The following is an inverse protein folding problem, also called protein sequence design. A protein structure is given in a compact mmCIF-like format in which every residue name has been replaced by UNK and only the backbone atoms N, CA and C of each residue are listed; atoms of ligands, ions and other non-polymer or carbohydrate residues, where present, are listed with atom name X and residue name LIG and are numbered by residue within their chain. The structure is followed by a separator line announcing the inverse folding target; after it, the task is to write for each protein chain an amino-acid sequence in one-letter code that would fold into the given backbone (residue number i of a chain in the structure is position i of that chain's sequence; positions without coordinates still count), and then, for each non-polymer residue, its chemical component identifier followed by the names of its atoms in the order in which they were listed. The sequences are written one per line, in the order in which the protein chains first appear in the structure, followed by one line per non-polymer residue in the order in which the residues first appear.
data_IF_458881733556
#
_entry.id   IF_458881733556
#
_cell.length_a   1.000
_cell.length_b   1.000
_cell.length_c   1.000
_cell.angle_alpha   90.00
_cell.angle_beta   90.00
_cell.angle_gamma   90.00
#
_symmetry.space_group_name_H-M   'P 1'
#
loop_
_entity.id
_entity.type
_entity.pdbx_description
1 polymer ?
#
# COMPACT_ATOMS: atom_id res chain seq x y z
N UNK A 1 -2.76 45.88 -27.83
CA UNK A 1 -3.12 46.43 -26.41
C UNK A 1 -2.00 45.43 -25.78
N UNK A 2 -0.67 46.57 -25.49
CA UNK A 2 0.67 45.53 -24.86
C UNK A 2 1.30 46.52 -23.89
N UNK A 3 0.65 46.36 -22.97
CA UNK A 3 1.01 46.96 -21.81
C UNK A 3 1.62 46.51 -20.44
N UNK A 4 1.20 44.96 -20.85
CA UNK A 4 1.61 43.85 -19.87
C UNK A 4 2.24 42.79 -19.51
N UNK A 5 2.83 42.67 -21.05
CA UNK A 5 4.06 41.66 -20.89
C UNK A 5 5.58 42.13 -20.68
N UNK A 6 6.10 42.96 -20.08
CA UNK A 6 7.36 43.23 -19.52
C UNK A 6 7.34 43.21 -18.24
N UNK A 7 6.38 43.03 -17.74
CA UNK A 7 6.78 43.11 -16.00
C UNK A 7 6.16 41.61 -15.19
N UNK A 8 6.19 40.50 -16.02
CA UNK A 8 5.68 39.18 -15.65
C UNK A 8 7.01 37.87 -16.76
N UNK A 9 7.99 37.68 -15.98
CA UNK A 9 8.77 36.20 -16.22
C UNK A 9 7.51 35.10 -16.23
N UNK A 10 7.36 34.50 -17.73
CA UNK A 10 6.27 33.56 -17.01
C UNK A 10 7.75 32.23 -17.18
N UNK A 11 7.67 31.45 -16.00
CA UNK A 11 8.73 30.45 -15.26
C UNK A 11 8.03 29.16 -15.54
N UNK A 12 7.85 28.56 -16.38
CA UNK A 12 7.58 27.26 -16.72
C UNK A 12 8.06 25.87 -15.95
N UNK A 13 7.41 26.29 -14.57
CA UNK A 13 8.31 24.58 -13.81
C UNK A 13 7.50 23.63 -14.44
N UNK A 14 8.06 22.54 -15.82
CA UNK A 14 7.51 21.64 -15.69
C UNK A 14 7.98 20.75 -14.63
N UNK A 15 7.36 20.13 -13.62
CA UNK A 15 7.48 19.03 -12.96
C UNK A 15 7.90 18.19 -13.21
N UNK A 16 9.30 17.78 -12.99
CA UNK A 16 9.76 16.45 -13.64
C UNK A 16 9.13 15.37 -12.66
N UNK A 17 8.32 15.22 -12.13
CA UNK A 17 7.93 14.14 -10.83
C UNK A 17 7.44 13.22 -11.77
N UNK A 18 8.04 11.50 -11.69
CA UNK A 18 7.49 10.48 -12.47
C UNK A 18 8.78 9.58 -12.34
N UNK A 19 8.42 8.67 -11.86
CA UNK A 19 9.15 6.90 -11.27
C UNK A 19 9.96 7.05 -12.95
N UNK A 20 11.18 7.29 -12.48
CA UNK A 20 12.23 7.11 -13.21
C UNK A 20 12.43 5.76 -13.77
N UNK A 21 12.56 4.91 -12.80
CA UNK A 21 12.46 3.42 -12.78
C UNK A 21 12.06 2.59 -11.51
N UNK A 22 11.74 1.52 -11.62
CA UNK A 22 11.32 0.92 -10.62
C UNK A 22 12.42 -0.63 -10.35
N UNK A 23 12.96 -1.07 -9.87
CA UNK A 23 13.42 -1.91 -9.31
C UNK A 23 13.26 -3.32 -8.12
N UNK A 24 13.06 -4.01 -8.88
CA UNK A 24 12.28 -5.48 -7.94
C UNK A 24 14.03 -5.99 -7.35
N UNK A 25 13.84 -6.47 -6.50
CA UNK A 25 14.49 -7.13 -5.83
C UNK A 25 14.09 -8.61 -5.70
N UNK A 26 14.85 -9.70 -6.57
CA UNK A 26 14.37 -11.14 -5.74
C UNK A 26 14.34 -11.43 -7.83
N UNK A 27 13.43 -12.39 -8.05
CA UNK A 27 13.28 -13.34 -9.39
C UNK A 27 11.52 -13.23 -9.15
N UNK A 28 11.11 -13.06 -10.82
CA UNK A 28 9.63 -13.33 -11.19
C UNK A 28 9.29 -14.58 -10.17
N UNK A 29 9.92 -15.67 -10.09
CA UNK A 29 9.55 -17.17 -9.33
C UNK A 29 9.53 -16.46 -8.06
N UNK A 30 10.15 -15.76 -7.33
CA UNK A 30 9.79 -15.25 -5.88
C UNK A 30 8.17 -14.76 -5.44
N UNK A 31 7.94 -13.09 -6.69
CA UNK A 31 6.68 -12.95 -6.35
C UNK A 31 5.69 -13.87 -6.68
N UNK A 32 5.69 -14.20 -7.73
CA UNK A 32 4.29 -15.56 -8.17
C UNK A 32 4.24 -16.13 -7.23
N UNK A 33 5.16 -16.50 -6.37
CA UNK A 33 4.96 -17.76 -4.75
C UNK A 33 4.70 -16.99 -3.77
N UNK A 34 4.97 -15.67 -3.42
CA UNK A 34 4.33 -14.95 -2.73
C UNK A 34 3.10 -14.27 -3.01
N UNK A 35 2.38 -13.99 -4.25
CA UNK A 35 1.24 -13.75 -4.84
C UNK A 35 0.44 -15.31 -4.26
N UNK A 36 1.03 -16.14 -4.79
CA UNK A 36 0.07 -17.61 -4.54
C UNK A 36 -0.04 -18.21 -3.05
N UNK A 37 1.03 -18.32 -2.63
CA UNK A 37 0.99 -17.97 -0.73
C UNK A 37 -0.16 -17.10 -0.44
N UNK A 38 0.04 -15.98 -0.78
CA UNK A 38 -1.11 -14.72 -0.21
C UNK A 38 -2.52 -15.14 -0.38
N UNK A 39 -2.81 -15.64 -1.62
CA UNK A 39 -3.98 -16.29 -2.64
C UNK A 39 -4.66 -17.79 -1.35
N UNK A 40 -3.50 -18.55 -1.23
CA UNK A 40 -3.62 -19.46 -0.02
C UNK A 40 -4.17 -19.23 1.36
N UNK A 41 -3.00 -18.02 2.08
CA UNK A 41 -3.62 -17.55 3.44
C UNK A 41 -5.32 -17.13 3.39
N UNK A 42 -5.86 -16.49 2.17
CA UNK A 42 -7.34 -16.29 2.08
C UNK A 42 -8.44 -17.11 2.66
N UNK A 43 -8.00 -18.26 2.39
CA UNK A 43 -8.73 -19.45 2.20
C UNK A 43 -8.98 -20.20 3.82
N UNK A 44 -7.60 -19.46 4.73
CA UNK A 44 -7.23 -19.68 5.92
C UNK A 44 -8.10 -18.34 6.79
N UNK A 45 -8.52 -17.44 6.53
CA UNK A 45 -9.25 -16.56 6.96
C UNK A 45 -10.74 -16.41 6.65
N UNK A 46 -10.72 -15.83 8.34
CA UNK A 46 -12.61 -15.46 8.27
C UNK A 46 -13.08 -14.55 7.21
N UNK A 47 -14.26 -15.11 6.45
CA UNK A 47 -14.60 -14.26 5.53
C UNK A 47 -15.14 -12.66 6.04
N UNK A 48 -15.11 -11.60 5.54
CA UNK A 48 -14.90 -10.32 6.12
C UNK A 48 -14.33 -9.70 7.40
N UNK A 49 -13.67 -10.56 7.87
CA UNK A 49 -12.24 -10.06 8.57
C UNK A 49 -11.46 -8.63 7.93
N UNK A 50 -10.99 -7.63 9.24
CA UNK A 50 -10.08 -6.94 8.53
C UNK A 50 -8.67 -7.79 7.78
N UNK A 51 -8.48 -9.08 7.76
CA UNK A 51 -7.24 -9.85 7.36
C UNK A 51 -7.36 -10.09 6.12
N UNK A 52 -8.86 -10.35 6.41
CA UNK A 52 -9.37 -10.92 4.75
C UNK A 52 -9.51 -9.71 3.71
N UNK A 53 -10.04 -8.80 4.11
CA UNK A 53 -9.49 -7.21 3.43
C UNK A 53 -8.89 -7.12 2.98
N UNK A 54 -7.58 -7.17 4.38
CA UNK A 54 -6.16 -6.79 3.51
C UNK A 54 -5.45 -7.46 2.34
N UNK A 55 -5.54 -8.84 2.79
CA UNK A 55 -4.79 -9.83 1.62
C UNK A 55 -5.84 -9.57 0.15
N UNK A 56 -7.31 -9.20 0.13
CA UNK A 56 -7.57 -8.72 -1.19
C UNK A 56 -7.33 -7.40 -1.49
N UNK A 57 -6.61 -6.23 -0.71
CA UNK A 57 -6.30 -5.32 -1.73
C UNK A 57 -4.82 -5.82 -1.81
N UNK A 58 -3.91 -6.62 -0.92
CA UNK A 58 -3.03 -6.99 -1.37
C UNK A 58 -2.44 -7.57 -2.82
N UNK A 59 -3.06 -8.57 -3.40
CA UNK A 59 -3.19 -9.76 -4.35
C UNK A 59 -3.08 -8.74 -5.63
N UNK A 60 -4.03 -7.42 -6.13
CA UNK A 60 -3.93 -6.62 -7.04
C UNK A 60 -2.10 -5.90 -7.18
N UNK A 61 -2.03 -5.65 -6.08
CA UNK A 61 -0.61 -4.93 -6.13
C UNK A 61 0.33 -6.03 -6.39
N UNK A 62 0.05 -7.25 -5.49
CA UNK A 62 1.09 -7.86 -6.65
C UNK A 62 1.28 -8.44 -7.21
N UNK A 63 -0.16 -8.56 -8.21
CA UNK A 63 -0.32 -9.17 -9.91
C UNK A 63 0.42 -7.59 -10.56
N UNK A 64 0.40 -6.44 -10.61
CA UNK A 64 0.70 -5.52 -10.87
C UNK A 64 2.21 -5.74 -10.69
N UNK A 65 2.87 -6.09 -10.03
CA UNK A 65 4.19 -6.44 -10.12
C UNK A 65 4.90 -7.69 -10.84
N UNK A 66 4.32 -8.65 -10.60
CA UNK A 66 4.60 -9.84 -11.69
C UNK A 66 4.26 -9.27 -13.28
N UNK A 67 3.35 -8.49 -13.87
CA UNK A 67 3.46 -8.16 -15.08
C UNK A 67 4.36 -7.11 -15.26
N UNK A 68 4.61 -5.99 -14.19
CA UNK A 68 5.56 -5.01 -14.24
C UNK A 68 7.22 -5.73 -14.99
N UNK A 69 7.39 -7.05 -14.34
CA UNK A 69 8.54 -7.68 -14.30
C UNK A 69 8.56 -8.83 -15.54
N UNK A 70 7.23 -8.76 -16.19
CA UNK A 70 6.71 -9.60 -17.65
C UNK A 70 7.20 -8.46 -18.78
N UNK A 71 6.97 -6.89 -17.91
CA UNK A 71 6.95 -6.56 -19.42
C UNK A 71 5.90 -5.36 -19.37
N UNK A 72 4.76 -5.73 -18.98
CA UNK A 72 3.41 -5.30 -18.83
C UNK A 72 3.24 -3.98 -18.19
N UNK A 73 3.98 -3.03 -18.33
CA UNK A 73 3.55 -1.72 -17.36
C UNK A 73 2.57 -1.24 -16.98
N UNK A 74 1.19 -1.13 -16.39
CA UNK A 74 0.83 -0.11 -15.88
C UNK A 74 1.00 0.97 -15.29
N UNK A 75 0.89 1.99 -16.47
CA UNK A 75 1.74 3.58 -16.27
C UNK A 75 0.57 4.20 -14.90
N UNK A 76 -0.51 4.12 -15.06
CA UNK A 76 -1.80 4.70 -14.31
C UNK A 76 -1.14 4.09 -12.85
N UNK A 77 -1.35 2.61 -12.36
CA UNK A 77 -1.10 1.97 -11.43
C UNK A 77 0.56 2.69 -10.87
N UNK A 78 1.81 3.02 -11.93
CA UNK A 78 2.61 3.54 -11.30
C UNK A 78 2.54 4.95 -10.95
N UNK A 79 1.70 5.52 -11.57
CA UNK A 79 1.63 6.82 -11.03
C UNK A 79 0.73 7.40 -10.38
N UNK A 80 0.06 6.37 -9.70
CA UNK A 80 -0.78 6.33 -7.93
C UNK A 80 -0.37 5.64 -6.83
N UNK A 81 1.28 5.67 -7.12
CA UNK A 81 1.71 4.77 -5.93
C UNK A 81 1.16 5.83 -4.60
N UNK A 82 1.55 7.22 -4.44
CA UNK A 82 1.41 8.00 -3.26
C UNK A 82 1.16 9.23 -3.70
N UNK A 83 -0.29 9.88 -3.41
CA UNK A 83 -0.76 11.33 -3.61
C UNK A 83 -0.91 11.98 -2.13
N UNK A 84 -0.15 13.04 -1.96
CA UNK A 84 -0.31 14.25 -0.71
C UNK A 84 -0.81 15.24 -1.03
N UNK A 85 -2.49 15.19 -0.69
CA UNK A 85 -3.83 16.17 -1.21
C UNK A 85 -3.72 17.30 0.44
N UNK A 86 -3.21 18.62 0.01
CA UNK A 86 -2.82 19.54 0.77
C UNK A 86 -4.19 20.15 1.24
N UNK A 87 -5.17 20.06 2.22
CA UNK A 87 -6.28 20.98 2.25
C UNK A 87 -6.24 21.88 3.14
N UNK A 88 -6.71 22.81 2.81
CA UNK A 88 -6.97 24.03 4.51
C UNK A 88 -8.29 23.47 4.47
N UNK A 89 -8.34 23.66 6.14
CA UNK A 89 -9.16 23.61 6.80
C UNK A 89 -9.03 24.96 7.88
N UNK A 90 -9.48 25.53 8.17
CA UNK A 90 -9.55 26.85 8.49
C UNK A 90 -8.34 27.71 8.66
N UNK A 91 -7.67 27.98 9.95
CA UNK A 91 -6.42 28.70 9.90
C UNK A 91 -5.49 27.56 10.12
N UNK A 92 -5.55 25.65 10.08
CA UNK A 92 -4.52 25.09 9.70
C UNK A 92 -4.49 24.71 8.18
N UNK A 93 -3.33 23.75 7.66
CA UNK A 93 -3.48 22.90 6.85
C UNK A 93 -3.43 21.71 7.11
N UNK A 94 -4.43 20.99 6.47
CA UNK A 94 -4.26 19.12 7.06
C UNK A 94 -3.47 18.38 5.48
N UNK A 95 -2.55 17.73 5.58
CA UNK A 95 -2.37 17.34 4.29
C UNK A 95 -2.52 15.47 4.60
N UNK A 96 -3.34 14.83 4.06
CA UNK A 96 -4.42 13.28 3.48
C UNK A 96 -3.18 13.33 1.92
N UNK A 97 -2.90 11.66 2.58
CA UNK A 97 -2.18 10.69 1.77
C UNK A 97 -3.46 9.89 1.36
N UNK A 98 -3.07 9.67 -0.08
CA UNK A 98 -3.55 8.77 -0.94
C UNK A 98 -2.73 7.89 -1.29
N UNK A 99 -3.12 6.99 -2.21
CA UNK A 99 -2.22 5.56 -3.04
C UNK A 99 -2.16 3.96 -2.66
N UNK A 100 -2.33 3.56 -3.63
CA UNK A 100 -2.11 1.75 -3.62
C UNK A 100 -1.36 1.48 -2.23
N UNK A 101 0.18 2.37 -2.46
CA UNK A 101 1.21 2.13 -0.99
C UNK A 101 0.47 2.21 0.57
N UNK A 102 -0.56 2.50 0.38
CA UNK A 102 -1.18 2.51 1.73
C UNK A 102 -1.61 1.41 2.49
N UNK A 103 -2.23 0.89 0.93
CA UNK A 103 -2.84 -0.77 1.03
C UNK A 103 -1.55 -1.63 2.04
N UNK A 104 -0.59 -1.15 1.86
CA UNK A 104 0.49 -2.46 2.50
C UNK A 104 0.52 -2.53 3.69
N UNK A 105 -0.08 -1.77 4.33
CA UNK A 105 0.16 -1.54 5.68
C UNK A 105 -1.00 -2.08 6.19
N UNK A 106 -1.06 -3.24 7.01
CA UNK A 106 -2.31 -3.86 7.75
C UNK A 106 -2.95 -2.66 8.58
N UNK A 107 -3.94 -2.68 9.19
CA UNK A 107 -4.90 -2.28 9.88
C UNK A 107 -4.84 -0.41 9.97
N UNK A 108 -4.97 -0.06 8.81
CA UNK A 108 -5.22 1.52 8.19
C UNK A 108 -6.71 1.15 8.29
N UNK A 109 -7.20 1.83 9.36
CA UNK A 109 -9.28 1.80 9.96
C UNK A 109 -9.74 2.11 8.82
N UNK A 110 -10.92 1.62 8.38
CA UNK A 110 -11.67 2.23 6.80
C UNK A 110 -11.61 3.49 7.08
N UNK A 111 -12.58 4.04 8.53
CA UNK A 111 -12.74 5.52 8.57
C UNK A 111 -11.74 6.10 7.89
N UNK A 112 -10.39 5.89 8.19
CA UNK A 112 -8.69 7.01 8.01
C UNK A 112 -8.70 6.60 6.15
N UNK A 113 -9.38 6.00 5.32
CA UNK A 113 -9.03 5.41 4.04
C UNK A 113 -9.23 7.12 3.35
N UNK A 114 -10.12 7.29 3.99
CA UNK A 114 -10.02 9.00 2.72
C UNK A 114 -9.19 10.02 3.56
N UNK A 115 -9.06 9.88 4.69
CA UNK A 115 -8.52 11.04 5.41
C UNK A 115 -6.63 10.63 6.02
N UNK A 116 -5.70 9.35 5.23
CA UNK A 116 -4.86 9.17 5.84
C UNK A 116 -3.42 9.72 6.14
N UNK A 117 -3.36 10.33 7.24
CA UNK A 117 -2.25 11.41 7.97
C UNK A 117 -0.96 10.62 8.47
N UNK A 118 0.22 11.28 7.83
CA UNK A 118 1.08 10.56 8.26
C UNK A 118 1.28 9.97 9.72
N UNK A 119 0.55 10.22 10.63
CA UNK A 119 0.90 9.43 12.37
C UNK A 119 -0.47 8.79 11.86
N UNK A 120 -1.18 7.93 11.58
CA UNK A 120 -2.15 6.96 10.72
C UNK A 120 -0.96 5.95 10.58
N UNK A 121 0.16 5.93 9.88
CA UNK A 121 1.23 4.98 9.27
C UNK A 121 1.81 4.66 10.55
N UNK A 122 1.04 3.29 11.32
CA UNK A 122 2.24 2.81 12.43
C UNK A 122 2.92 1.82 11.90
N UNK A 123 4.71 1.80 12.02
CA UNK A 123 5.16 0.68 12.49
C UNK A 123 4.51 -1.01 12.88
N UNK A 124 3.57 -1.27 12.19
CA UNK A 124 2.80 -2.37 12.27
C UNK A 124 3.21 -3.54 12.40
N UNK A 125 2.81 -4.44 13.57
CA UNK A 125 3.10 -5.92 13.68
C UNK A 125 1.36 -6.33 13.44
N UNK A 126 1.24 -6.94 12.41
CA UNK A 126 0.34 -7.99 11.85
C UNK A 126 0.23 -9.26 12.65
N UNK A 127 -0.61 -9.15 13.07
CA UNK A 127 -1.51 -10.14 14.15
C UNK A 127 -2.22 -11.23 12.79
N UNK A 128 -1.73 -12.36 12.67
CA UNK A 128 -2.64 -13.50 12.01
C UNK A 128 -3.19 -13.81 12.72
N UNK A 129 -4.64 -14.27 12.60
CA UNK A 129 -5.49 -15.57 13.79
C UNK A 129 -5.15 -16.37 12.61
N UNK A 130 -4.86 -17.65 12.98
CA UNK A 130 -5.12 -18.97 12.88
C UNK A 130 -5.34 -19.72 13.85
N UNK A 131 -6.63 -20.55 13.16
CA UNK A 131 -7.71 -21.93 13.91
C UNK A 131 -6.62 -22.96 13.92
N UNK A 132 -6.05 -23.24 15.13
CA UNK A 132 -4.89 -24.49 15.03
C UNK A 132 -6.02 -25.53 15.90
N UNK A 133 -6.03 -26.70 14.97
CA UNK A 133 -6.46 -28.07 15.29
C UNK A 133 -5.40 -28.90 16.43
N UNK A 134 -5.33 -29.44 17.24
CA UNK A 134 -4.78 -29.95 17.74
C UNK A 134 -4.92 -31.83 17.97
N UNK A 135 -4.40 -32.22 17.07
CA UNK A 135 -5.22 -33.65 16.73
C UNK A 135 -4.64 -34.79 17.92
N UNK A 136 -3.49 -34.43 18.64
CA UNK A 136 -3.71 -35.62 19.86
C UNK A 136 -4.77 -34.61 21.29
N UNK A 137 -4.70 -33.54 21.40
CA UNK A 137 -5.85 -33.41 22.14
C UNK A 137 -7.38 -33.08 21.59
N UNK A 138 -7.51 -32.84 20.48
CA UNK A 138 -8.84 -32.57 19.92
C UNK A 138 -9.16 -31.55 20.10
N UNK A 139 -8.94 -30.39 20.69
CA UNK A 139 -8.77 -29.23 20.84
C UNK A 139 -8.71 -27.88 19.76
N UNK A 140 -9.26 -27.10 19.35
CA UNK A 140 -9.50 -26.36 18.11
C UNK A 140 -9.08 -24.56 18.97
N UNK A 141 -8.16 -23.91 19.06
CA UNK A 141 -7.82 -23.02 19.44
C UNK A 141 -7.73 -21.67 18.37
N UNK A 142 -7.66 -20.40 18.38
CA UNK A 142 -7.23 -19.87 17.62
C UNK A 142 -5.72 -19.49 18.54
N UNK A 143 -4.85 -19.39 17.17
CA UNK A 143 -3.48 -18.87 17.67
C UNK A 143 -3.35 -17.43 16.90
N UNK A 144 -2.30 -16.10 16.93
CA UNK A 144 -1.82 -15.58 16.64
C UNK A 144 -0.21 -15.67 16.04
N UNK A 145 -0.38 -15.25 14.76
CA UNK A 145 1.00 -15.28 14.59
C UNK A 145 1.28 -14.02 14.09
N UNK A 146 2.19 -13.66 14.55
CA UNK A 146 3.23 -12.07 14.76
C UNK A 146 4.21 -11.58 13.43
N UNK A 147 3.87 -10.79 13.13
CA UNK A 147 4.61 -10.33 11.62
C UNK A 147 4.75 -8.62 11.51
N UNK A 148 5.32 -7.98 10.91
CA UNK A 148 5.95 -7.03 10.57
C UNK A 148 7.00 -6.33 9.91
N UNK A 149 6.30 -4.71 9.47
CA UNK A 149 7.39 -3.71 8.83
C UNK A 149 8.10 -2.94 9.61
N UNK A 150 9.66 -3.50 9.60
CA UNK A 150 10.61 -2.69 10.15
C UNK A 150 11.43 -1.79 8.84
N UNK A 151 11.21 -0.45 9.33
CA UNK A 151 12.10 0.92 9.09
C UNK A 151 13.20 0.89 9.51
N UNK A 152 14.56 0.62 9.03
CA UNK A 152 15.94 0.50 9.26
C UNK A 152 16.47 1.90 9.20
N UNK A 153 16.02 3.47 9.62
CA UNK A 153 16.73 4.32 9.66
C UNK A 153 18.27 4.49 9.27
N UNK A 154 18.71 4.43 8.01
CA UNK A 154 20.53 4.94 7.94
C UNK A 154 21.27 5.72 7.22
#
# INVERSE_FOLDING_TARGET
MDTFQSYFKYSRCIPACGIRNVHFQGTLFYWKLLKEKSEQLMSFTIRNDSFFKYLQDLIPILNEFIETYQGNVNVEFWNHIVDAKRGRLGSGSAEYLNGWILKLFYDIEETNREKITSSDIHLNSIQVPVEVENHCTGLKKTCYVLGGFYGEET
#
